data_IF_720530683966
#
_entry.id   IF_720530683966
#
_cell.length_a   1.000
_cell.length_b   1.000
_cell.length_c   1.000
_cell.angle_alpha   90.00
_cell.angle_beta   90.00
_cell.angle_gamma   90.00
#
_symmetry.space_group_name_H-M   'P 1'
#
loop_
_entity.id
_entity.type
_entity.pdbx_description
1 polymer ?
#
# COMPACT_ATOMS: atom_id res chain seq x y z
N UNK A 1 -12.56 -9.66 -19.25
CA UNK A 1 -14.01 -9.92 -18.14
C UNK A 1 -13.46 -10.95 -17.16
N UNK A 2 -13.80 -10.78 -15.82
CA UNK A 2 -13.70 -11.55 -14.99
C UNK A 2 -14.84 -12.65 -14.63
N UNK A 3 -14.48 -14.07 -15.02
CA UNK A 3 -15.12 -14.54 -15.03
C UNK A 3 -15.85 -15.33 -13.65
N UNK A 4 -14.94 -15.56 -12.71
CA UNK A 4 -15.09 -16.21 -11.53
C UNK A 4 -14.62 -15.30 -10.19
N UNK A 5 -15.05 -15.29 -9.24
CA UNK A 5 -14.26 -14.24 -7.94
C UNK A 5 -14.55 -15.04 -6.48
N UNK A 6 -13.06 -15.18 -5.88
CA UNK A 6 -13.17 -15.76 -4.33
C UNK A 6 -13.59 -14.44 -3.44
N UNK A 7 -13.92 -15.06 -2.51
CA UNK A 7 -13.81 -13.58 -1.23
C UNK A 7 -12.88 -14.00 -0.69
N UNK A 8 -11.75 -12.79 -0.47
CA UNK A 8 -10.44 -12.81 0.34
C UNK A 8 -10.63 -12.36 1.47
N UNK A 9 -11.87 -11.77 2.93
CA UNK A 9 -12.35 -10.86 3.10
C UNK A 9 -13.03 -9.70 3.48
N UNK A 10 -13.78 -9.36 4.98
CA UNK A 10 -14.30 -8.17 4.73
C UNK A 10 -13.64 -6.95 5.43
N UNK A 11 -13.73 -5.86 4.88
CA UNK A 11 -13.44 -4.74 5.07
C UNK A 11 -15.19 -3.50 5.77
N UNK A 12 -14.85 -3.11 7.13
CA UNK A 12 -16.02 -2.78 7.73
C UNK A 12 -17.49 -3.28 7.14
N UNK A 13 -17.63 -4.82 7.24
CA UNK A 13 -18.31 -5.46 6.72
C UNK A 13 -19.01 -5.59 4.97
N UNK A 14 -17.74 -4.78 4.40
CA UNK A 14 -17.99 -5.06 3.03
C UNK A 14 -17.21 -6.20 2.01
N UNK A 15 -17.85 -7.13 1.30
CA UNK A 15 -17.15 -8.21 1.06
C UNK A 15 -15.99 -7.86 -0.32
N UNK A 16 -14.63 -8.34 0.12
CA UNK A 16 -13.51 -7.73 -0.61
C UNK A 16 -13.32 -9.40 -1.45
N UNK A 17 -13.75 -8.92 -2.87
CA UNK A 17 -13.33 -10.30 -4.18
C UNK A 17 -12.31 -10.06 -4.58
N UNK A 18 -11.22 -11.46 -4.59
CA UNK A 18 -10.09 -11.60 -5.61
C UNK A 18 -10.80 -12.24 -7.06
N UNK A 19 -9.49 -11.82 -7.87
CA UNK A 19 -10.56 -12.48 -9.21
C UNK A 19 -10.24 -13.96 -9.15
N UNK A 20 -10.86 -14.66 -9.54
CA UNK A 20 -10.90 -16.01 -9.59
C UNK A 20 -10.50 -16.53 -10.89
N UNK A 21 -10.81 -16.27 -11.98
CA UNK A 21 -10.81 -16.48 -13.20
C UNK A 21 -10.97 -15.41 -14.19
N UNK A 22 -10.44 -15.39 -15.76
CA UNK A 22 -10.84 -14.40 -16.28
C UNK A 22 -11.06 -14.67 -17.81
N UNK A 23 -11.85 -14.46 -18.61
CA UNK A 23 -11.88 -14.70 -20.14
C UNK A 23 -12.10 -13.24 -20.97
N UNK A 24 -10.70 -13.72 -21.70
CA UNK A 24 -10.26 -12.38 -23.42
C UNK A 24 -11.50 -12.50 -23.99
N UNK A 25 -12.28 -11.82 -24.58
CA UNK A 25 -13.40 -12.10 -25.50
C UNK A 25 -13.08 -11.33 -26.76
N UNK A 26 -13.32 -11.54 -27.54
CA UNK A 26 -12.68 -10.95 -28.79
C UNK A 26 -14.22 -9.92 -29.69
N UNK A 27 -14.24 -8.98 -29.85
CA UNK A 27 -15.61 -8.55 -30.32
C UNK A 27 -16.08 -8.30 -31.69
N UNK A 28 -15.11 -8.29 -32.44
CA UNK A 28 -14.88 -8.17 -33.94
C UNK A 28 -14.27 -9.66 -34.81
N UNK A 29 -14.25 -9.60 -35.91
CA UNK A 29 -13.35 -10.54 -36.05
C UNK A 29 -12.74 -9.70 -37.42
N UNK A 30 -11.73 -9.09 -37.27
CA UNK A 30 -10.51 -8.14 -37.93
C UNK A 30 -9.81 -8.78 -38.98
N UNK A 31 -10.30 -9.79 -39.45
CA UNK A 31 -9.30 -10.79 -40.49
C UNK A 31 -9.05 -10.43 -41.62
N UNK A 32 -10.03 -9.22 -42.22
CA UNK A 32 -9.68 -8.30 -43.12
C UNK A 32 -8.90 -7.50 -43.30
N UNK A 33 -8.44 -6.95 -42.00
CA UNK A 33 -7.66 -5.79 -41.69
C UNK A 33 -5.90 -6.30 -41.82
N UNK A 34 -5.47 -6.94 -43.19
CA UNK A 34 -3.96 -6.91 -43.64
C UNK A 34 -2.48 -6.43 -42.76
N UNK A 35 -1.64 -7.35 -41.59
CA UNK A 35 -0.83 -6.57 -41.45
C UNK A 35 -0.61 -6.22 -39.88
N UNK A 36 -1.79 -6.60 -38.96
CA UNK A 36 -1.82 -6.53 -37.57
C UNK A 36 -1.96 -7.64 -36.59
N UNK A 37 -1.88 -8.68 -37.45
CA UNK A 37 -1.87 -10.21 -36.87
C UNK A 37 -0.77 -10.26 -35.95
N UNK A 38 0.10 -10.39 -36.72
CA UNK A 38 1.62 -10.55 -35.56
C UNK A 38 1.30 -9.53 -34.33
N UNK A 39 1.47 -8.41 -34.60
CA UNK A 39 1.87 -7.17 -32.98
C UNK A 39 0.32 -7.48 -32.41
N UNK A 40 -1.12 -7.89 -32.61
CA UNK A 40 -2.10 -8.15 -32.16
C UNK A 40 -2.14 -9.47 -31.42
N UNK A 41 -1.29 -10.70 -31.74
CA UNK A 41 -1.14 -12.01 -30.97
C UNK A 41 -0.03 -11.55 -30.09
N UNK A 42 1.13 -10.59 -30.55
CA UNK A 42 1.94 -10.53 -29.55
C UNK A 42 1.51 -9.38 -28.28
N UNK A 43 0.30 -8.74 -28.38
CA UNK A 43 0.03 -7.38 -27.54
C UNK A 43 -0.57 -8.41 -26.28
N UNK A 44 -0.90 -9.76 -27.43
CA UNK A 44 -2.37 -10.88 -26.32
C UNK A 44 -1.20 -11.26 -25.45
N UNK A 45 -0.45 -11.42 -26.10
CA UNK A 45 0.74 -12.40 -25.08
C UNK A 45 1.15 -11.52 -24.11
N UNK A 46 1.29 -10.28 -24.54
CA UNK A 46 2.05 -9.35 -23.17
C UNK A 46 1.03 -8.91 -21.89
N UNK A 47 -0.29 -8.92 -23.01
CA UNK A 47 -1.38 -8.76 -21.52
C UNK A 47 -1.71 -10.17 -20.73
N UNK A 48 -1.39 -11.44 -21.16
CA UNK A 48 -1.87 -12.42 -20.64
C UNK A 48 -0.72 -12.76 -19.79
N UNK A 49 0.74 -12.16 -19.77
CA UNK A 49 1.82 -12.03 -18.75
C UNK A 49 1.44 -11.21 -17.44
N UNK A 50 0.57 -10.85 -17.49
CA UNK A 50 -0.45 -10.40 -16.35
C UNK A 50 -1.36 -11.13 -15.68
N UNK A 51 -1.03 -12.38 -14.63
CA UNK A 51 -1.71 -12.96 -13.84
C UNK A 51 -2.67 -11.94 -13.24
N UNK A 52 -4.09 -11.91 -13.76
CA UNK A 52 -5.41 -11.12 -12.91
C UNK A 52 -5.71 -12.35 -12.02
N UNK A 53 -5.29 -13.18 -12.04
CA UNK A 53 -5.93 -14.09 -10.63
C UNK A 53 -5.02 -14.05 -9.54
N UNK A 54 -4.13 -13.03 -9.58
CA UNK A 54 -2.54 -12.83 -8.35
C UNK A 54 -2.63 -11.56 -8.22
N UNK A 55 -3.41 -11.11 -6.85
CA UNK A 55 -3.04 -9.81 -6.48
C UNK A 55 -4.17 -8.99 -6.71
N UNK A 56 -5.14 -9.14 -7.79
CA UNK A 56 -6.14 -8.23 -7.90
C UNK A 56 -7.30 -8.27 -7.04
N UNK A 57 -8.00 -7.52 -6.58
CA UNK A 57 -8.99 -7.46 -6.08
C UNK A 57 -10.14 -6.10 -6.01
N UNK A 58 -11.27 -5.79 -5.56
CA UNK A 58 -12.40 -5.16 -5.44
C UNK A 58 -13.20 -5.37 -4.35
N UNK A 59 -14.16 -4.16 -4.36
CA UNK A 59 -15.57 -4.75 -3.36
C UNK A 59 -16.69 -3.97 -4.31
N UNK A 60 -17.87 -4.86 -4.44
CA UNK A 60 -18.91 -4.13 -4.93
C UNK A 60 -19.87 -2.68 -4.46
N UNK A 61 -19.24 -2.76 -2.73
CA UNK A 61 -19.85 -2.29 -2.55
C UNK A 61 -19.13 -1.33 -1.08
N UNK A 62 -18.03 -1.84 -1.76
CA UNK A 62 -16.81 -0.40 -0.59
C UNK A 62 -15.91 -0.03 -1.74
N UNK A 63 -15.47 1.34 -2.00
CA UNK A 63 -13.92 1.87 -2.83
C UNK A 63 -12.85 1.43 -2.31
N UNK A 64 -12.14 -0.04 -2.81
CA UNK A 64 -11.20 -0.14 -2.43
C UNK A 64 -9.71 0.61 -3.00
N UNK A 65 -10.35 1.91 -3.74
CA UNK A 65 -8.81 2.70 -4.32
C UNK A 65 -8.49 3.84 -3.22
N UNK A 66 -9.20 3.81 -2.29
CA UNK A 66 -8.87 4.98 -1.37
C UNK A 66 -9.12 4.62 0.00
N UNK A 67 -8.38 4.84 0.83
CA UNK A 67 -8.32 5.04 2.34
C UNK A 67 -9.39 4.61 3.30
N UNK A 68 -9.46 3.91 4.38
CA UNK A 68 -10.58 4.18 5.08
C UNK A 68 -10.96 4.98 5.73
N UNK A 69 -9.95 6.19 6.15
CA UNK A 69 -10.08 7.85 6.43
C UNK A 69 -10.49 8.64 5.48
N UNK A 70 -10.47 8.21 3.91
CA UNK A 70 -10.91 9.18 2.91
C UNK A 70 -12.62 8.63 2.80
N UNK A 71 -12.98 7.24 2.65
CA UNK A 71 -14.23 6.74 2.62
C UNK A 71 -15.06 7.01 3.28
N UNK A 72 -14.26 7.32 5.02
CA UNK A 72 -15.16 7.27 6.19
C UNK A 72 -15.55 9.34 5.94
N UNK A 73 -14.89 9.90 5.36
CA UNK A 73 -14.90 11.41 5.40
C UNK A 73 -15.30 12.02 4.33
N UNK A 74 -15.69 10.78 3.12
CA UNK A 74 -16.71 10.88 1.75
C UNK A 74 -18.09 11.68 2.52
N UNK A 75 -18.35 12.40 1.88
CA UNK A 75 -20.26 12.85 1.90
C UNK A 75 -21.20 11.41 1.30
N UNK A 76 -21.86 11.03 1.87
CA UNK A 76 -22.56 10.16 1.06
C UNK A 76 -23.49 10.72 -0.07
N UNK A 77 -23.57 9.68 -1.07
CA UNK A 77 -23.85 10.53 -2.21
C UNK A 77 -24.92 10.83 -2.63
N UNK A 78 -26.10 10.78 -1.25
CA UNK A 78 -27.27 11.29 -1.10
C UNK A 78 -27.32 12.15 0.27
N UNK A 79 -26.27 12.86 0.48
CA UNK A 79 -26.48 13.86 1.43
C UNK A 79 -26.85 15.02 1.19
N UNK A 80 -27.64 15.96 1.46
CA UNK A 80 -28.59 16.52 0.70
C UNK A 80 -27.78 17.92 0.75
N UNK A 81 -27.62 18.71 -0.33
CA UNK A 81 -26.59 20.17 -0.25
C UNK A 81 -27.36 20.92 1.01
N UNK A 82 -26.95 21.28 1.89
CA UNK A 82 -27.40 22.15 2.78
C UNK A 82 -28.08 22.82 2.35
N UNK A 83 -29.30 23.56 1.99
CA UNK A 83 -30.06 24.32 1.91
C UNK A 83 -31.38 23.93 3.34
N UNK A 84 -31.62 24.66 4.15
CA UNK A 84 -32.35 24.75 5.16
C UNK A 84 -32.59 22.93 6.04
N UNK A 85 -31.98 22.26 6.78
CA UNK A 85 -32.34 21.46 7.76
C UNK A 85 -33.32 21.93 8.98
N UNK A 86 -34.47 21.43 8.63
CA UNK A 86 -35.51 20.89 9.40
C UNK A 86 -35.31 20.33 10.24
N UNK A 87 -34.95 20.37 11.36
CA UNK A 87 -34.42 19.41 12.83
C UNK A 87 -35.63 18.65 13.18
N UNK A 88 -36.40 18.89 12.62
CA UNK A 88 -38.02 17.49 13.23
C UNK A 88 -37.71 16.08 12.86
N UNK A 89 -37.53 16.25 11.55
CA UNK A 89 -37.24 14.63 10.78
C UNK A 89 -36.29 13.78 10.48
N UNK A 90 -35.58 13.19 11.14
CA UNK A 90 -34.75 12.01 10.75
C UNK A 90 -34.82 11.09 9.72
N UNK A 91 -34.60 11.55 8.91
CA UNK A 91 -34.68 10.88 7.18
C UNK A 91 -33.89 10.01 7.30
N UNK A 92 -34.57 8.48 7.48
CA UNK A 92 -33.62 6.94 7.72
C UNK A 92 -33.55 6.82 6.06
N UNK A 93 -32.18 7.59 6.03
CA UNK A 93 -31.89 7.22 4.65
C UNK A 93 -31.21 5.44 4.50
N UNK A 94 -32.04 4.64 4.25
CA UNK A 94 -31.46 3.50 3.75
C UNK A 94 -31.09 3.46 2.44
N UNK A 95 -29.64 3.11 3.03
CA UNK A 95 -28.89 3.16 1.27
C UNK A 95 -30.03 2.25 0.75
N UNK A 96 -30.45 2.63 -0.87
CA UNK A 96 -30.86 1.64 -1.43
C UNK A 96 -29.86 1.20 -2.40
N UNK A 97 -30.27 0.32 -2.81
CA UNK A 97 -29.52 -0.59 -3.68
C UNK A 97 -29.34 -0.30 -5.16
N UNK A 98 -29.46 1.11 -5.29
CA UNK A 98 -29.76 1.75 -6.31
C UNK A 98 -29.20 2.94 -6.84
N UNK A 99 -27.86 3.08 -5.96
CA UNK A 99 -27.09 4.17 -6.03
C UNK A 99 -25.62 3.70 -5.97
N UNK A 100 -24.80 3.98 -7.08
CA UNK A 100 -23.51 3.45 -7.68
C UNK A 100 -22.62 3.52 -6.84
N UNK A 101 -21.82 2.41 -6.13
CA UNK A 101 -20.44 2.90 -4.97
C UNK A 101 -19.82 4.05 -5.52
N UNK A 102 -18.98 3.65 -6.67
CA UNK A 102 -18.16 4.24 -7.55
C UNK A 102 -18.63 5.11 -8.00
N UNK A 103 -17.62 6.46 -7.82
CA UNK A 103 -18.15 7.74 -8.49
C UNK A 103 -17.05 7.52 -10.06
N UNK A 104 -17.62 7.99 -11.15
CA UNK A 104 -16.44 8.39 -12.34
C UNK A 104 -15.22 8.80 -12.10
N UNK A 105 -15.25 9.95 -10.63
CA UNK A 105 -13.29 9.98 -10.28
C UNK A 105 -12.89 9.11 -9.85
N UNK A 106 -13.23 7.77 -9.73
CA UNK A 106 -12.63 6.84 -8.61
C UNK A 106 -11.80 5.93 -9.49
N UNK A 107 -12.30 5.81 -11.53
CA UNK A 107 -11.22 5.73 -12.23
C UNK A 107 -9.95 6.66 -12.30
N UNK A 108 -9.83 7.52 -12.07
CA UNK A 108 -8.86 8.37 -12.45
C UNK A 108 -7.83 8.24 -11.04
N UNK A 109 -8.60 7.43 -9.74
CA UNK A 109 -7.30 7.08 -8.74
C UNK A 109 -6.10 6.52 -9.27
N UNK A 110 -5.17 6.19 -8.58
CA UNK A 110 -3.65 6.08 -8.78
C UNK A 110 -3.69 4.23 -8.89
N UNK A 111 -4.56 3.93 -8.07
CA UNK A 111 -5.00 2.70 -7.77
C UNK A 111 -5.83 1.89 -8.43
N UNK A 112 -7.04 2.50 -9.26
CA UNK A 112 -7.59 1.50 -10.31
C UNK A 112 -6.85 1.13 -11.39
N UNK A 113 -6.23 0.15 -11.12
CA UNK A 113 -5.19 -0.59 -12.16
C UNK A 113 -5.87 -1.05 -13.59
N UNK A 114 -7.24 -1.16 -13.83
CA UNK A 114 -8.23 -1.17 -14.84
C UNK A 114 -8.73 0.05 -15.18
N UNK A 115 -8.23 0.94 -15.23
CA UNK A 115 -9.12 2.28 -15.74
C UNK A 115 -8.65 2.62 -17.20
N UNK A 116 -7.40 2.66 -17.92
CA UNK A 116 -7.11 2.31 -19.26
C UNK A 116 -7.90 1.70 -19.92
N UNK A 117 -7.81 0.11 -18.83
CA UNK A 117 -8.56 -0.97 -19.95
C UNK A 117 -10.02 -0.38 -19.88
N UNK A 118 -10.91 -0.07 -19.05
CA UNK A 118 -12.03 0.34 -19.31
C UNK A 118 -12.42 1.57 -19.66
N UNK A 119 -11.52 2.28 -19.92
CA UNK A 119 -11.71 3.47 -20.80
C UNK A 119 -12.67 3.93 -22.45
N UNK A 120 -12.93 2.86 -22.92
CA UNK A 120 -13.33 3.27 -23.80
C UNK A 120 -14.89 2.58 -23.75
N UNK A 121 -15.01 1.65 -23.16
CA UNK A 121 -16.34 1.58 -22.42
C UNK A 121 -16.86 2.74 -21.70
N UNK A 122 -16.28 2.93 -20.74
CA UNK A 122 -16.30 4.25 -19.97
C UNK A 122 -17.33 5.68 -20.80
N UNK A 123 -16.15 6.09 -21.59
CA UNK A 123 -16.38 6.87 -22.50
C UNK A 123 -18.16 6.20 -23.63
N UNK A 124 -18.21 5.23 -23.70
CA UNK A 124 -19.11 4.90 -24.54
C UNK A 124 -20.58 4.38 -24.08
N UNK A 125 -20.17 4.18 -22.84
CA UNK A 125 -21.79 3.81 -21.78
C UNK A 125 -21.73 5.43 -21.46
N UNK A 126 -20.83 6.22 -21.31
CA UNK A 126 -21.28 7.37 -20.07
C UNK A 126 -20.36 7.29 -19.11
N UNK A 127 -20.00 8.21 -18.24
CA UNK A 127 -19.19 8.22 -17.05
C UNK A 127 -19.99 7.33 -15.96
N UNK A 128 -20.91 8.18 -15.88
CA UNK A 128 -22.38 8.02 -14.52
C UNK A 128 -23.12 6.58 -14.52
N UNK A 129 -23.38 6.10 -16.09
CA UNK A 129 -23.75 5.20 -16.38
C UNK A 129 -22.70 3.93 -16.21
N UNK A 130 -21.32 4.04 -16.69
CA UNK A 130 -20.51 3.26 -16.50
C UNK A 130 -20.26 2.56 -14.95
N UNK A 131 -20.04 2.90 -14.35
CA UNK A 131 -20.10 2.80 -12.73
C UNK A 131 -21.20 1.98 -12.03
N UNK A 132 -22.08 1.38 -12.85
CA UNK A 132 -22.92 0.24 -12.31
C UNK A 132 -22.21 -0.98 -13.06
N UNK A 133 -21.52 -0.52 -14.05
CA UNK A 133 -21.48 -1.63 -15.10
C UNK A 133 -19.96 -2.63 -15.09
N UNK A 134 -18.56 -1.40 -14.10
CA UNK A 134 -17.25 -1.60 -14.15
C UNK A 134 -16.95 -0.99 -12.71
N UNK A 135 -16.35 -1.79 -11.43
CA UNK A 135 -15.51 -1.48 -10.52
C UNK A 135 -14.42 -1.36 -11.15
N UNK A 136 -13.56 0.16 -10.27
CA UNK A 136 -12.08 -0.10 -9.89
C UNK A 136 -11.45 -1.22 -9.78
N UNK A 137 -10.67 -1.85 -10.37
CA UNK A 137 -9.79 -3.75 -9.44
C UNK A 137 -8.16 -2.53 -9.38
N UNK A 138 -7.90 -3.10 -7.88
CA UNK A 138 -7.22 -2.84 -7.67
C UNK A 138 -6.27 -3.91 -7.78
N UNK A 139 -4.85 -3.64 -7.90
CA UNK A 139 -3.65 -4.49 -7.49
C UNK A 139 -2.47 -4.68 -6.50
N UNK A 140 -2.38 -5.76 -6.09
CA UNK A 140 -1.08 -4.92 -5.00
C UNK A 140 -1.55 -6.97 -3.89
N UNK A 141 -1.45 -6.49 -2.80
CA UNK A 141 -1.94 -7.69 -1.85
C UNK A 141 -3.43 -7.47 -1.02
N UNK A 142 -3.66 -8.30 -0.29
CA UNK A 142 -4.75 -8.03 0.24
C UNK A 142 -4.77 -9.40 1.67
N UNK A 143 -4.93 -9.46 2.49
CA UNK A 143 -5.03 -10.58 3.91
C UNK A 143 -5.29 -10.43 4.86
N UNK A 144 -5.94 -10.82 5.55
CA UNK A 144 -6.81 -10.64 6.81
C UNK A 144 -6.50 -11.93 7.68
N UNK A 145 -6.66 -11.85 8.97
CA UNK A 145 -6.52 -13.08 10.09
C UNK A 145 -7.20 -11.98 11.15
N UNK A 146 -7.80 -13.33 12.02
CA UNK A 146 -8.54 -12.96 13.63
C UNK A 146 -7.18 -13.03 14.18
N UNK A 147 -7.41 -12.16 15.06
CA UNK A 147 -6.43 -12.41 16.87
C UNK A 147 -7.12 -12.33 17.98
N UNK A 148 -6.89 -12.95 18.86
CA UNK A 148 -7.80 -12.69 20.68
C UNK A 148 -6.60 -11.72 20.66
N UNK A 149 -6.62 -10.75 21.35
CA UNK A 149 -6.12 -9.54 21.97
C UNK A 149 -6.94 -9.69 23.74
N UNK A 150 -6.43 -9.66 24.35
CA UNK A 150 -6.86 -9.40 26.26
C UNK A 150 -8.24 -10.67 25.79
N UNK A 151 -8.43 -11.54 25.01
CA UNK A 151 -9.77 -12.45 25.65
C UNK A 151 -10.62 -11.20 24.29
N UNK A 152 -10.32 -10.39 23.55
CA UNK A 152 -11.05 -9.98 22.24
C UNK A 152 -10.95 -9.93 21.08
N UNK A 153 -11.69 -10.74 20.40
CA UNK A 153 -11.46 -11.02 19.11
C UNK A 153 -11.77 -9.57 18.01
N UNK A 154 -10.31 -9.55 17.37
CA UNK A 154 -9.93 -8.41 16.63
C UNK A 154 -9.49 -9.03 15.18
N UNK A 155 -10.36 -8.15 13.97
CA UNK A 155 -9.93 -8.66 12.64
C UNK A 155 -8.86 -7.95 12.49
N UNK A 156 -7.43 -8.26 11.91
CA UNK A 156 -6.45 -7.71 11.71
C UNK A 156 -6.61 -7.46 10.22
N UNK A 157 -6.46 -6.90 9.23
CA UNK A 157 -6.36 -6.51 7.51
C UNK A 157 -5.36 -5.61 7.75
N UNK A 158 -4.84 -6.42 6.47
CA UNK A 158 -3.43 -5.78 5.27
C UNK A 158 -3.88 -5.71 4.28
N UNK A 159 -4.28 -4.55 3.73
CA UNK A 159 -3.92 -3.94 2.34
C UNK A 159 -3.43 -3.54 1.37
N UNK A 160 -2.66 -3.62 0.37
CA UNK A 160 -1.51 -2.88 0.23
C UNK A 160 -2.11 -2.81 -1.85
N UNK A 161 -1.87 -1.47 -2.22
CA UNK A 161 -2.00 -0.97 -3.37
C UNK A 161 -1.11 -0.62 -3.83
N UNK A 162 -0.84 -1.21 -5.32
CA UNK A 162 -0.12 -1.02 -5.84
C UNK A 162 -0.36 0.78 -7.73
N UNK A 163 0.32 1.57 -7.29
CA UNK A 163 -0.04 2.84 -8.29
C UNK A 163 0.29 2.54 -9.18
N UNK A 164 -0.52 2.14 -10.64
CA UNK A 164 -0.55 2.16 -11.82
C UNK A 164 0.20 3.33 -12.73
N UNK A 165 0.73 4.82 -11.95
CA UNK A 165 1.36 5.05 -12.38
C UNK A 165 2.75 5.24 -12.39
N UNK A 166 3.50 5.28 -13.19
CA UNK A 166 5.20 5.33 -13.19
C UNK A 166 5.45 3.60 -12.85
N UNK A 167 4.76 2.88 -13.37
CA UNK A 167 4.83 1.38 -12.99
C UNK A 167 5.63 0.96 -14.20
N UNK A 168 6.38 -0.19 -13.70
CA UNK A 168 7.75 -0.65 -14.28
C UNK A 168 8.57 -1.53 -13.59
N UNK A 169 9.39 -2.52 -14.22
CA UNK A 169 10.31 -3.50 -12.85
C UNK A 169 10.99 -2.53 -12.53
N UNK A 170 11.92 -2.94 -11.22
CA UNK A 170 12.68 -2.19 -10.52
C UNK A 170 14.10 -1.61 -11.08
N UNK A 171 14.23 -2.21 -12.47
CA UNK A 171 15.63 -2.13 -13.12
C UNK A 171 15.35 -0.98 -14.64
N UNK A 172 13.74 -0.83 -14.84
CA UNK A 172 13.44 0.00 -15.64
C UNK A 172 12.74 1.14 -15.30
N UNK A 173 12.27 1.23 -13.56
CA UNK A 173 11.79 2.34 -14.06
C UNK A 173 12.12 2.82 -12.27
N UNK A 174 12.61 3.77 -11.77
CA UNK A 174 13.30 4.20 -10.90
C UNK A 174 12.88 5.77 -11.17
N UNK A 175 13.17 6.33 -9.60
CA UNK A 175 12.95 8.09 -9.39
C UNK A 175 11.56 8.57 -9.36
N UNK A 176 11.02 9.94 -9.79
CA UNK A 176 9.70 10.73 -10.35
C UNK A 176 10.16 10.58 -11.71
N UNK A 177 8.47 11.02 -11.96
CA UNK A 177 8.05 11.41 -13.61
C UNK A 177 8.30 13.00 -13.51
N UNK A 178 8.17 13.70 -14.88
CA UNK A 178 7.68 15.14 -14.54
C UNK A 178 6.52 15.78 -14.43
N UNK A 179 5.32 14.63 -13.82
CA UNK A 179 4.59 14.80 -13.42
C UNK A 179 4.10 14.63 -11.62
N UNK A 180 5.31 14.28 -11.41
CA UNK A 180 5.13 14.26 -9.59
C UNK A 180 4.92 12.84 -9.15
N UNK A 181 4.71 11.50 -10.09
CA UNK A 181 4.54 10.57 -9.66
C UNK A 181 5.79 9.70 -9.57
N UNK A 182 5.92 9.16 -8.18
CA UNK A 182 7.06 7.81 -8.22
C UNK A 182 7.09 6.48 -8.45
N UNK A 183 8.07 5.74 -9.63
CA UNK A 183 8.03 4.87 -9.24
C UNK A 183 7.81 3.88 -8.50
N UNK A 184 6.97 2.39 -8.77
CA UNK A 184 6.83 1.49 -7.86
C UNK A 184 5.94 2.08 -6.51
N UNK A 185 5.28 2.85 -6.08
CA UNK A 185 4.35 3.39 -5.38
C UNK A 185 3.78 2.40 -5.01
N UNK A 186 3.43 2.16 -3.83
CA UNK A 186 2.77 1.26 -3.00
C UNK A 186 1.94 1.66 -1.33
N UNK A 187 0.58 2.43 -1.35
CA UNK A 187 0.08 2.82 -0.03
C UNK A 187 -0.38 1.35 0.45
N UNK A 188 -0.12 0.97 1.86
CA UNK A 188 0.02 0.07 2.34
C UNK A 188 -1.28 0.72 3.58
N UNK A 189 -2.12 -0.17 3.77
CA UNK A 189 -3.12 0.31 4.73
C UNK A 189 -3.41 -1.28 5.61
N UNK A 190 -3.02 -0.48 7.22
CA UNK A 190 -3.34 -1.76 8.04
C UNK A 190 -4.92 -1.24 8.66
N UNK A 191 -5.60 -2.43 9.18
CA UNK A 191 -7.14 -2.02 9.51
C UNK A 191 -7.66 -3.11 10.67
N UNK A 192 -7.32 -2.57 11.90
CA UNK A 192 -8.23 -3.24 12.86
C UNK A 192 -9.52 -3.14 12.57
N UNK A 193 -10.02 -4.23 12.96
CA UNK A 193 -11.48 -4.20 13.27
C UNK A 193 -11.89 -4.98 14.33
N UNK A 194 -12.30 -4.25 15.48
CA UNK A 194 -12.91 -5.16 16.73
C UNK A 194 -14.50 -5.01 17.23
N UNK A 195 -15.04 -4.33 15.90
CA UNK A 195 -16.65 -4.92 16.00
C UNK A 195 -17.21 -6.32 15.98
N UNK A 196 -18.31 -6.26 17.14
CA UNK A 196 -18.72 -7.11 17.22
C UNK A 196 -19.39 -8.16 15.90
N UNK A 197 -18.88 -9.44 15.87
CA UNK A 197 -19.59 -9.96 14.86
C UNK A 197 -19.36 -10.09 13.42
N UNK A 198 -18.55 -9.79 13.03
CA UNK A 198 -17.77 -9.36 11.12
C UNK A 198 -17.82 -10.61 11.05
N UNK A 199 -17.29 -11.76 11.13
CA UNK A 199 -17.23 -12.84 10.63
C UNK A 199 -17.79 -13.87 10.41
N UNK A 200 -19.41 -13.97 11.50
CA UNK A 200 -19.95 -15.22 11.36
C UNK A 200 -20.57 -15.43 10.42
N UNK A 201 -20.52 -14.40 8.93
CA UNK A 201 -20.87 -14.48 7.80
C UNK A 201 -19.91 -15.59 6.61
N UNK A 202 -18.89 -15.54 7.15
CA UNK A 202 -18.38 -16.26 6.07
C UNK A 202 -18.19 -18.04 6.55
N UNK A 203 -17.67 -17.92 7.96
CA UNK A 203 -17.74 -19.00 8.35
C UNK A 203 -19.22 -20.09 8.35
N UNK A 204 -20.27 -19.42 8.09
CA UNK A 204 -21.55 -19.61 8.51
C UNK A 204 -21.87 -20.54 6.90
N UNK A 205 -20.52 -20.46 5.77
CA UNK A 205 -21.29 -20.63 4.58
C UNK A 205 -22.14 -19.75 3.58
N UNK A 206 -22.26 -19.42 2.86
CA UNK A 206 -23.19 -18.17 1.75
C UNK A 206 -24.18 -18.92 1.87
N UNK A 207 -25.56 -18.20 1.83
CA UNK A 207 -26.37 -18.68 2.49
C UNK A 207 -27.47 -19.66 1.03
N UNK A 208 -27.56 -20.86 1.43
CA UNK A 208 -28.13 -22.01 0.54
C UNK A 208 -29.41 -21.96 0.62
N UNK A 209 -29.62 -21.37 -0.37
CA UNK A 209 -31.57 -21.20 -0.83
C UNK A 209 -32.10 -22.62 -0.22
N UNK A 210 -32.91 -22.17 0.86
CA UNK A 210 -33.68 -23.58 1.81
C UNK A 210 -33.46 -22.90 3.39
N UNK A 211 -32.41 -22.61 3.86
CA UNK A 211 -32.62 -22.24 5.48
C UNK A 211 -33.52 -21.11 5.63
N UNK A 212 -35.00 -21.79 6.87
CA UNK A 212 -36.26 -21.47 6.89
C UNK A 212 -35.77 -20.45 8.16
N UNK A 213 -36.22 -19.25 7.31
CA UNK A 213 -36.15 -17.90 8.53
C UNK A 213 -36.61 -18.08 9.85
N UNK A 214 -36.12 -18.20 10.71
CA UNK A 214 -36.62 -18.20 12.19
C UNK A 214 -36.96 -16.69 12.58
N UNK A 215 -38.53 -16.50 12.08
CA UNK A 215 -39.05 -14.78 12.44
C UNK A 215 -38.55 -14.76 13.69
N UNK A 216 -37.98 -13.73 14.08
CA UNK A 216 -38.07 -12.92 15.48
C UNK A 216 -36.86 -11.94 15.95
N UNK A 217 -35.65 -12.48 15.92
CA UNK A 217 -34.33 -12.06 16.19
C UNK A 217 -34.04 -11.43 14.86
N UNK A 218 -34.21 -9.89 15.38
CA UNK A 218 -33.40 -8.70 14.75
C UNK A 218 -32.05 -9.07 14.52
N UNK A 219 -31.30 -9.02 13.58
CA UNK A 219 -29.74 -9.71 13.75
C UNK A 219 -29.60 -8.16 14.50
N UNK A 220 -28.28 -8.32 15.23
CA UNK A 220 -27.28 -6.98 15.44
C UNK A 220 -26.95 -6.38 14.29
N UNK A 221 -27.20 -5.28 14.61
CA UNK A 221 -26.57 -4.31 13.45
C UNK A 221 -25.20 -4.05 13.44
N UNK A 222 -24.09 -4.71 12.36
CA UNK A 222 -22.86 -4.47 12.64
C UNK A 222 -22.62 -3.16 12.70
N UNK A 223 -21.93 -3.29 14.04
CA UNK A 223 -21.39 -1.66 14.24
C UNK A 223 -19.50 -1.69 14.08
N UNK A 224 -18.98 -0.88 13.32
CA UNK A 224 -17.91 -0.94 13.16
C UNK A 224 -16.68 -0.24 13.92
N UNK A 225 -15.82 -0.83 15.13
CA UNK A 225 -14.94 -0.44 15.34
C UNK A 225 -13.38 -0.21 14.93
N UNK A 226 -13.22 0.15 14.34
CA UNK A 226 -11.93 0.17 13.29
C UNK A 226 -11.26 1.10 13.65
N UNK A 227 -10.16 0.87 13.50
CA UNK A 227 -8.24 1.85 13.34
C UNK A 227 -8.15 1.39 11.70
N UNK A 228 -7.68 2.48 11.27
CA UNK A 228 -6.80 2.63 10.09
C UNK A 228 -5.46 3.54 10.35
N UNK A 229 -4.61 2.64 9.68
CA UNK A 229 -2.72 3.62 9.93
C UNK A 229 -2.27 3.24 8.50
N UNK A 230 -2.04 3.81 7.39
CA UNK A 230 -1.59 4.13 6.40
C UNK A 230 0.19 4.73 5.99
N UNK A 231 0.25 4.10 5.34
CA UNK A 231 2.02 3.93 4.59
C UNK A 231 1.61 4.22 3.38
N UNK A 232 2.96 4.95 2.83
CA UNK A 232 3.19 5.41 1.49
C UNK A 232 4.99 4.80 1.52
N UNK A 233 5.17 4.37 0.28
CA UNK A 233 6.68 3.56 0.00
C UNK A 233 6.54 4.12 -1.59
N UNK A 234 7.69 4.66 -1.78
CA UNK A 234 7.88 4.56 -3.24
C UNK A 234 9.48 4.61 -3.46
N UNK A 235 9.66 4.91 -4.60
CA UNK A 235 11.31 5.52 -5.28
C UNK A 235 11.76 6.90 -4.85
N UNK A 236 12.70 6.94 -4.19
CA UNK A 236 13.31 8.50 -4.43
C UNK A 236 12.56 9.29 -5.15
N UNK A 237 11.77 10.30 -5.26
CA UNK A 237 10.94 11.47 -5.73
C UNK A 237 12.32 12.64 -6.59
N UNK A 238 13.26 11.96 -7.23
CA UNK A 238 14.08 12.68 -7.77
C UNK A 238 14.61 12.13 -9.22
N UNK A 239 15.20 12.92 -10.17
CA UNK A 239 15.43 11.90 -11.86
C UNK A 239 16.79 10.97 -11.42
N UNK A 240 16.45 10.14 -11.32
CA UNK A 240 17.72 9.35 -11.40
C UNK A 240 17.15 7.70 -11.81
N UNK A 241 18.23 7.39 -12.17
CA UNK A 241 17.91 6.07 -12.93
C UNK A 241 19.44 5.44 -12.37
N UNK A 242 19.49 3.62 -12.94
CA UNK A 242 20.65 3.04 -12.30
C UNK A 242 20.74 2.22 -13.28
N UNK A 243 22.19 1.84 -13.91
CA UNK A 243 22.04 0.92 -14.75
C UNK A 243 21.58 -0.40 -14.63
N UNK A 244 21.13 -1.04 -16.05
CA UNK A 244 20.71 -2.07 -16.32
C UNK A 244 21.30 -3.49 -16.85
N UNK A 245 22.49 -3.13 -16.81
CA UNK A 245 23.34 -4.16 -17.21
C UNK A 245 23.61 -5.51 -15.83
N UNK A 246 23.32 -6.63 -16.80
CA UNK A 246 22.99 -7.39 -16.13
C UNK A 246 24.35 -8.40 -15.57
N UNK A 247 25.24 -7.77 -16.06
CA UNK A 247 27.12 -8.24 -15.42
C UNK A 247 27.19 -7.11 -14.30
N UNK A 248 26.59 -6.36 -13.84
CA UNK A 248 26.89 -5.37 -12.73
C UNK A 248 26.02 -5.98 -11.54
N UNK A 249 26.43 -6.80 -10.66
CA UNK A 249 25.99 -6.99 -9.10
C UNK A 249 25.60 -5.55 -8.17
N UNK A 250 26.00 -4.34 -8.44
CA UNK A 250 26.06 -3.04 -7.87
C UNK A 250 25.82 -1.82 -8.82
N UNK A 251 24.64 -2.18 -9.85
CA UNK A 251 24.66 -1.34 -10.67
C UNK A 251 24.21 0.53 -10.73
N UNK A 252 25.58 1.18 -10.87
CA UNK A 252 26.04 2.49 -10.33
C UNK A 252 24.23 3.39 -10.94
N UNK A 253 24.13 3.83 -9.43
CA UNK A 253 23.08 5.10 -9.91
C UNK A 253 23.82 6.46 -10.69
N UNK A 254 22.53 6.76 -11.31
CA UNK A 254 22.62 8.25 -11.86
C UNK A 254 21.62 9.50 -11.83
N UNK A 255 22.09 9.94 -10.48
CA UNK A 255 20.96 11.40 -10.63
C UNK A 255 21.28 12.25 -11.80
N UNK A 256 19.99 12.33 -12.57
CA UNK A 256 19.89 13.36 -13.49
C UNK A 256 19.48 15.04 -13.36
N UNK A 257 20.98 15.21 -13.43
CA UNK A 257 20.66 17.06 -12.80
C UNK A 257 20.11 18.09 -13.73
N UNK A 258 19.02 17.81 -14.23
CA UNK A 258 18.27 18.47 -14.85
C UNK A 258 16.90 19.27 -14.41
N UNK A 259 16.58 18.67 -13.33
CA UNK A 259 15.79 20.02 -11.98
C UNK A 259 16.18 20.47 -11.16
N UNK A 260 16.49 22.10 -11.93
CA UNK A 260 17.36 22.92 -10.77
C UNK A 260 16.18 23.45 -9.70
N UNK A 261 14.74 23.50 -10.49
CA UNK A 261 14.21 23.85 -9.30
C UNK A 261 13.21 22.63 -8.67
N UNK A 262 13.74 21.55 -8.93
CA UNK A 262 12.80 20.56 -8.01
C UNK A 262 11.74 20.31 -8.84
N UNK A 263 11.04 20.82 -9.31
CA UNK A 263 9.67 20.81 -9.92
C UNK A 263 8.92 19.37 -9.95
N UNK A 264 9.39 18.58 -10.14
CA UNK A 264 8.72 17.33 -9.98
C UNK A 264 9.31 16.44 -8.54
N UNK A 265 9.58 17.11 -7.98
CA UNK A 265 9.68 16.81 -6.39
C UNK A 265 8.73 17.22 -5.90
N UNK A 266 8.67 18.42 -5.78
CA UNK A 266 7.53 19.76 -5.18
C UNK A 266 6.13 18.93 -5.78
N UNK A 267 5.95 18.65 -7.08
CA UNK A 267 4.74 18.24 -7.84
C UNK A 267 4.56 16.72 -7.00
N UNK A 268 5.68 16.14 -6.86
CA UNK A 268 5.33 15.06 -5.71
C UNK A 268 4.94 15.12 -4.04
N UNK A 269 5.24 16.05 -3.63
CA UNK A 269 4.90 16.52 -2.48
C UNK A 269 3.27 16.79 -2.58
N UNK A 270 3.10 17.50 -3.35
CA UNK A 270 1.90 17.87 -3.83
C UNK A 270 1.05 17.05 -3.66
N UNK A 271 1.31 16.07 -4.55
CA UNK A 271 0.15 14.87 -4.50
C UNK A 271 -0.04 13.85 -3.32
N UNK A 272 1.16 13.12 -2.67
CA UNK A 272 1.17 13.16 -0.93
C UNK A 272 0.11 13.90 -0.52
N UNK A 273 0.52 14.97 -0.05
CA UNK A 273 0.10 16.29 0.97
C UNK A 273 -1.44 16.06 0.62
N UNK A 274 -2.40 16.39 -0.72
CA UNK A 274 -3.32 16.15 -1.13
C UNK A 274 -4.44 15.04 -0.94
N UNK A 275 -3.46 14.16 -0.49
CA UNK A 275 -4.08 12.35 -0.15
C UNK A 275 -3.63 12.04 1.32
N UNK A 276 -3.05 12.64 2.11
CA UNK A 276 -2.19 12.39 3.30
C UNK A 276 -2.47 13.59 4.22
N UNK A 277 -2.63 14.82 3.44
CA UNK A 277 -2.39 15.97 4.23
C UNK A 277 -0.88 15.67 4.98
N UNK A 278 -0.99 17.24 5.46
CA UNK A 278 0.28 17.48 6.21
C UNK A 278 0.21 16.63 7.91
N UNK A 279 1.76 16.40 8.40
CA UNK A 279 3.00 16.10 7.38
C UNK A 279 3.42 15.09 6.85
N UNK A 280 4.29 15.68 5.55
CA UNK A 280 4.73 14.55 5.20
C UNK A 280 5.91 13.94 5.79
N UNK A 281 6.54 12.80 6.08
CA UNK A 281 7.25 12.34 7.16
C UNK A 281 7.63 11.29 6.15
N UNK A 282 9.19 11.43 5.60
CA UNK A 282 9.58 10.24 4.74
C UNK A 282 10.96 10.03 5.59
N UNK A 283 10.57 8.63 5.34
CA UNK A 283 11.64 7.30 6.43
C UNK A 283 12.37 7.68 5.36
N UNK A 284 13.57 7.73 5.38
CA UNK A 284 14.90 7.65 4.18
C UNK A 284 15.92 6.12 5.02
N UNK A 285 15.71 4.84 3.89
CA UNK A 285 16.46 4.13 4.53
C UNK A 285 18.23 3.88 3.77
N UNK A 286 18.38 5.25 2.88
CA UNK A 286 19.54 5.50 2.41
C UNK A 286 20.65 5.34 3.16
N UNK A 287 21.90 4.25 2.55
CA UNK A 287 23.18 4.18 3.08
C UNK A 287 23.73 5.93 3.17
N UNK A 288 24.36 6.15 4.85
CA UNK A 288 24.68 7.34 5.20
C UNK A 288 26.25 7.40 5.09
N UNK A 289 27.08 5.96 4.92
CA UNK A 289 28.43 6.02 4.99
C UNK A 289 28.59 4.89 3.91
N UNK A 290 29.35 5.38 2.74
CA UNK A 290 29.89 4.38 1.66
C UNK A 290 31.45 4.20 1.23
N UNK A 291 31.82 3.43 1.20
CA UNK A 291 33.28 3.68 0.89
C UNK A 291 33.33 4.32 -0.25
N UNK A 292 32.36 4.42 -1.40
CA UNK A 292 32.38 4.92 -3.00
C UNK A 292 31.01 5.51 -2.76
N UNK A 293 30.25 6.66 -3.04
CA UNK A 293 29.32 6.92 -2.75
C UNK A 293 28.78 6.62 -4.07
N UNK A 294 27.10 5.80 -3.93
CA UNK A 294 26.18 5.43 -4.74
C UNK A 294 25.10 5.84 -4.23
N UNK A 295 24.71 5.32 -2.70
CA UNK A 295 23.38 5.33 -2.73
C UNK A 295 23.22 6.84 -2.09
N UNK A 296 24.71 7.04 -1.43
CA UNK A 296 24.46 8.26 -0.91
C UNK A 296 24.39 9.63 -1.62
N UNK A 297 24.24 9.50 -3.07
CA UNK A 297 24.28 10.40 -4.10
C UNK A 297 22.90 10.93 -3.67
N UNK A 298 21.86 9.75 -3.91
CA UNK A 298 20.87 10.56 -3.82
C UNK A 298 19.81 11.30 -2.19
N UNK A 299 21.11 11.28 -1.46
CA UNK A 299 20.28 11.62 -0.41
C UNK A 299 20.73 13.32 0.14
N UNK A 300 22.41 13.37 -0.77
CA UNK A 300 22.42 14.93 -0.78
C UNK A 300 21.54 15.54 -1.66
N UNK A 301 21.53 14.98 -3.09
CA UNK A 301 20.38 15.32 -3.47
C UNK A 301 18.66 15.65 -3.20
N UNK A 302 18.57 14.58 -2.62
CA UNK A 302 17.14 14.80 -1.59
C UNK A 302 16.85 16.05 -0.51
N UNK A 303 18.12 15.82 -0.02
CA UNK A 303 18.16 16.95 1.16
C UNK A 303 17.82 18.32 0.53
N UNK A 304 18.62 18.81 -1.06
CA UNK A 304 18.86 20.14 -1.56
C UNK A 304 17.39 20.27 -1.47
N UNK A 305 16.52 18.81 -2.29
CA UNK A 305 15.22 19.49 -2.68
C UNK A 305 14.38 19.38 -2.05
N UNK A 306 14.12 18.98 -0.39
CA UNK A 306 13.31 19.31 0.23
C UNK A 306 13.74 20.62 0.72
N UNK A 307 14.76 21.18 0.90
CA UNK A 307 15.55 22.24 1.51
C UNK A 307 14.39 23.48 0.66
N UNK A 308 14.95 23.35 -0.77
CA UNK A 308 14.39 24.25 -1.98
C UNK A 308 12.39 23.96 -1.92
N UNK A 309 11.70 22.95 -1.82
CA UNK A 309 10.44 22.57 -1.37
C UNK A 309 9.58 23.19 -0.38
N UNK A 310 10.81 23.05 0.61
CA UNK A 310 10.27 23.37 2.30
C UNK A 310 10.23 25.01 1.82
N UNK A 311 11.38 25.54 1.30
CA UNK A 311 11.48 27.33 1.68
C UNK A 311 10.39 27.75 0.67
N UNK A 312 10.04 27.07 -0.46
CA UNK A 312 8.58 27.42 -1.61
C UNK A 312 7.14 27.35 -0.62
N UNK A 313 7.17 26.57 0.42
CA UNK A 313 5.84 26.47 1.48
C UNK A 313 5.52 27.73 2.24
N UNK A 314 4.60 28.10 2.51
CA UNK A 314 3.75 29.20 2.73
C UNK A 314 4.20 28.72 4.39
N UNK A 315 4.62 29.58 5.04
CA UNK A 315 4.97 29.98 6.53
C UNK A 315 3.87 29.53 7.71
N UNK A 316 3.00 29.38 7.64
CA UNK A 316 1.25 28.82 8.30
C UNK A 316 1.47 27.07 7.88
N UNK A 317 2.26 26.67 7.13
CA UNK A 317 1.93 25.05 6.99
C UNK A 317 3.32 24.47 8.07
N UNK A 318 3.20 22.84 7.82
CA UNK A 318 3.83 21.99 8.47
C UNK A 318 5.76 21.59 7.02
N UNK A 319 6.31 21.76 7.83
CA UNK A 319 7.29 21.23 6.83
C UNK A 319 7.32 19.72 6.62
N UNK A 320 7.73 19.36 5.38
CA UNK A 320 7.95 17.50 4.59
C UNK A 320 9.58 18.10 5.88
N UNK A 321 9.12 16.63 6.46
CA UNK A 321 10.39 15.98 7.43
C UNK A 321 11.12 14.85 6.77
N UNK A 322 12.63 14.55 6.88
CA UNK A 322 13.23 13.44 6.35
C UNK A 322 13.92 12.84 6.95
N UNK A 323 14.00 11.78 7.52
CA UNK A 323 14.20 11.13 8.74
C UNK A 323 15.33 10.03 8.10
N UNK A 324 16.56 10.35 8.03
CA UNK A 324 17.70 9.29 7.21
C UNK A 324 17.83 8.03 8.79
N UNK A 325 17.41 7.12 8.27
CA UNK A 325 17.77 5.75 9.39
C UNK A 325 18.37 5.01 8.51
N UNK A 326 19.80 4.79 8.93
CA UNK A 326 20.68 3.50 8.88
C UNK A 326 20.33 2.51 9.10
N UNK A 327 19.89 1.81 7.98
CA UNK A 327 19.38 0.54 8.66
C UNK A 327 20.01 -0.28 9.66
N UNK A 328 21.50 -0.78 8.79
CA UNK A 328 22.56 -1.63 9.16
C UNK A 328 23.45 -0.77 10.21
N UNK A 329 23.31 -0.01 10.60
CA UNK A 329 24.25 0.57 11.41
C UNK A 329 23.33 0.26 12.72
N UNK A 330 21.41 0.64 12.56
CA UNK A 330 20.68 0.75 14.08
C UNK A 330 20.56 -0.58 14.17
N UNK A 331 20.84 -2.13 13.38
CA UNK A 331 20.15 -3.18 13.53
C UNK A 331 21.59 -4.27 14.33
N UNK A 332 22.84 -3.40 13.56
CA UNK A 332 24.41 -3.91 14.44
C UNK A 332 24.11 -3.38 16.01
N UNK A 333 24.00 -2.06 16.36
CA UNK A 333 23.88 -1.37 17.61
C UNK A 333 22.76 -2.36 18.40
N UNK A 334 21.77 -2.36 18.13
CA UNK A 334 20.38 -3.46 18.41
C UNK A 334 20.84 -4.82 19.07
N UNK A 335 21.87 -5.69 18.82
CA UNK A 335 22.55 -6.69 18.73
C UNK A 335 22.85 -6.71 20.19
N UNK A 336 24.21 -5.86 20.13
CA UNK A 336 24.87 -5.26 21.08
C UNK A 336 24.38 -4.73 22.29
N UNK A 337 22.88 -4.39 22.39
CA UNK A 337 22.53 -4.33 23.58
C UNK A 337 21.46 -5.30 23.88
N UNK A 338 21.42 -6.49 23.51
CA UNK A 338 20.53 -7.61 23.96
C UNK A 338 21.01 -8.78 25.12
N UNK A 339 22.24 -8.41 25.32
CA UNK A 339 23.01 -10.06 26.15
C UNK A 339 23.27 -9.59 26.66
N UNK A 340 23.20 -8.41 27.92
CA UNK A 340 23.39 -8.55 29.02
C UNK A 340 22.07 -8.07 29.97
N UNK A 341 21.23 -9.39 30.54
CA UNK A 341 20.92 -9.35 31.43
C UNK A 341 19.97 -11.51 31.83
N UNK A 342 21.09 -11.87 32.50
CA UNK A 342 20.72 -13.28 33.14
C UNK A 342 21.74 -13.76 33.83
N UNK A 343 21.21 -13.08 35.19
CA UNK A 343 21.57 -13.08 36.67
C UNK A 343 21.89 -14.63 36.94
N UNK A 344 23.18 -15.21 37.19
CA UNK A 344 23.18 -16.22 38.42
C UNK A 344 24.63 -16.36 39.46
N UNK A 345 23.98 -15.10 40.34
CA UNK A 345 24.68 -15.17 41.40
C UNK A 345 24.03 -16.67 42.33
N UNK A 346 24.72 -17.57 43.53
CA UNK A 346 25.79 -17.03 44.44
C UNK A 346 26.28 -18.15 44.62
N UNK A 347 27.30 -18.62 45.63
CA UNK A 347 27.18 -19.17 46.74
C UNK A 347 29.14 -19.62 47.27
N UNK A 348 29.46 -19.02 47.91
CA UNK A 348 30.12 -19.34 49.50
C UNK A 348 31.26 -20.08 49.51
N UNK A 349 32.71 -19.79 49.41
CA UNK A 349 33.50 -20.09 50.79
C UNK A 349 34.13 -21.31 51.05
N UNK A 350 35.20 -21.25 50.70
CA UNK A 350 36.38 -21.59 52.43
C UNK A 350 37.26 -22.37 52.26
N UNK A 351 38.76 -21.32 52.38
CA UNK A 351 39.74 -22.46 53.18
C UNK A 351 40.44 -23.16 52.66
N UNK A 352 42.07 -23.25 52.60
CA UNK A 352 42.48 -24.24 53.21
C UNK A 352 43.64 -24.04 52.71
N UNK A 353 45.12 -23.52 52.96
CA UNK A 353 46.43 -24.16 53.42
C UNK A 353 47.68 -25.21 52.58
N UNK A 354 48.69 -24.84 52.63
CA UNK A 354 49.60 -26.12 52.71
C UNK A 354 50.79 -25.71 51.54
N UNK A 355 52.22 -25.11 51.71
CA UNK A 355 53.65 -25.35 51.53
C UNK A 355 54.31 -25.18 50.51
N UNK A 356 55.30 -24.68 50.76
CA UNK A 356 57.20 -24.00 50.31
C UNK A 356 57.55 -25.25 49.86
N UNK A 357 58.28 -25.07 48.65
CA UNK A 357 59.82 -25.26 48.57
C UNK A 357 60.34 -24.90 47.34
N UNK A 358 61.81 -24.01 47.64
CA UNK A 358 62.60 -23.56 46.73
C UNK A 358 63.58 -24.40 45.92
N UNK A 359 64.52 -24.03 44.90
CA UNK A 359 65.22 -24.72 44.07
C UNK A 359 66.40 -25.04 44.74
N UNK A 360 67.44 -25.57 43.29
CA UNK A 360 68.38 -24.91 42.50
C UNK A 360 68.14 -25.43 41.49
N UNK A 361 69.35 -24.84 40.04
CA UNK A 361 70.04 -23.78 40.03
C UNK A 361 71.22 -24.15 39.06
N UNK A 362 71.32 -22.61 38.06
CA UNK A 362 72.99 -22.80 37.25
C UNK A 362 73.15 -23.94 36.64
N UNK A 363 73.62 -22.97 35.62
CA UNK A 363 74.44 -23.72 34.18
C UNK A 363 74.39 -22.40 32.78
N UNK A 364 75.38 -21.52 33.20
CA UNK A 364 75.96 -20.95 32.27
C UNK A 364 76.10 -21.26 30.80
N UNK A 365 76.26 -20.41 29.98
CA UNK A 365 76.33 -20.57 28.75
C UNK A 365 76.51 -19.63 27.58
#
# INVERSE_FOLDING_TARGET
>A
LVTARRALGLVCGHVVWGVGDTKLVRLADTVDLRGTEADEQRLKRLLQWVDLATGFFWSDTYNLTETLQTNALSQPLDAPLLDEADESHPVNVTPSNAHPVYRPGDFESAFAWNAHLSRALRVALGASTAVYWIAPLCHGYFAQCRVSLSGREVTMTVLARRSRHHAGTRFNRRGVNARGRAANEVETEQIVDAGDAQLTWLDAGAPTRGANRVRGRRRPRYEPRVSSATQLRGSVPLFWSQDTSALNARPTIVVRGHDVTHAATAAHFSLVRARYHDPAVCLSLIRSQERRPRESALRGELAAALHYVNGALPADRERIACVHWDFERQMKGSVDKGSVAADEDEDEDADGDGDEKSPPGDGDG
#
